data_IF_386968736745
#
_entry.id   IF_386968736745
#
_cell.length_a   1.000
_cell.length_b   1.000
_cell.length_c   1.000
_cell.angle_alpha   90.00
_cell.angle_beta   90.00
_cell.angle_gamma   90.00
#
_symmetry.space_group_name_H-M   'P 1'
#
loop_
_entity.id
_entity.type
_entity.pdbx_description
1 polymer ?
#
# COMPACT_ATOMS: atom_id res chain seq x y z
N UNK A 1 2.02 -18.66 3.07
CA UNK A 1 2.45 -17.42 2.72
C UNK A 1 1.95 -16.48 3.94
N UNK A 2 2.57 -15.29 3.81
CA UNK A 2 2.48 -14.34 4.90
C UNK A 2 2.39 -12.32 4.33
N UNK A 3 1.05 -11.86 4.91
CA UNK A 3 1.04 -10.60 3.94
C UNK A 3 1.25 -9.74 5.38
N UNK A 4 1.22 -8.44 5.48
CA UNK A 4 1.52 -7.43 6.23
C UNK A 4 0.40 -6.13 5.54
N UNK A 5 -0.44 -5.96 6.60
CA UNK A 5 -1.48 -4.79 6.35
C UNK A 5 -0.65 -3.50 7.33
N UNK A 6 -0.13 -2.34 6.67
CA UNK A 6 0.04 -0.95 7.57
C UNK A 6 -0.87 0.03 7.04
N UNK A 7 -1.47 0.47 8.41
CA UNK A 7 -2.55 0.77 8.26
C UNK A 7 -1.95 2.56 8.47
N UNK A 8 -2.11 4.01 7.96
CA UNK A 8 -1.61 4.90 7.75
C UNK A 8 -3.05 5.99 8.31
N UNK A 9 -3.83 5.51 8.47
CA UNK A 9 -4.97 6.43 9.33
C UNK A 9 -4.64 6.54 10.55
N UNK A 10 -6.07 7.69 10.49
CA UNK A 10 -5.80 8.00 12.33
C UNK A 10 -6.33 6.84 13.38
N UNK A 11 -7.13 5.74 13.16
CA UNK A 11 -7.76 4.84 13.62
C UNK A 11 -9.28 4.99 14.18
N UNK A 12 -9.71 6.12 13.45
CA UNK A 12 -11.34 6.97 13.71
C UNK A 12 -12.14 5.97 13.35
N UNK A 13 -13.45 5.78 14.14
CA UNK A 13 -14.17 4.61 14.05
C UNK A 13 -14.71 4.47 12.94
N UNK A 14 -15.33 5.71 12.43
CA UNK A 14 -15.50 6.08 10.83
C UNK A 14 -15.02 6.31 9.45
N UNK A 15 -13.66 5.72 9.80
CA UNK A 15 -12.10 5.53 9.03
C UNK A 15 -13.11 4.72 8.21
N UNK A 16 -13.62 4.79 6.28
CA UNK A 16 -13.65 3.83 5.26
C UNK A 16 -12.18 2.47 5.22
N UNK A 17 -11.24 3.10 5.64
CA UNK A 17 -10.20 2.53 5.04
C UNK A 17 -10.14 1.25 5.93
N UNK A 18 -10.60 1.18 7.35
CA UNK A 18 -10.54 0.67 8.37
C UNK A 18 -11.33 -0.71 7.94
N UNK A 19 -12.75 -0.20 7.63
CA UNK A 19 -13.72 -1.37 6.94
C UNK A 19 -13.25 -1.99 5.45
N UNK A 20 -12.27 -1.49 4.45
CA UNK A 20 -11.75 -2.28 3.61
C UNK A 20 -10.88 -3.25 3.76
N UNK A 21 -9.61 -2.55 4.46
CA UNK A 21 -8.98 -3.67 5.32
C UNK A 21 -8.81 -4.84 6.22
N UNK A 22 -10.21 -4.72 7.08
CA UNK A 22 -11.03 -5.78 8.20
C UNK A 22 -11.62 -6.55 6.59
N UNK A 23 -12.14 -6.16 6.13
CA UNK A 23 -12.88 -7.16 4.95
C UNK A 23 -11.59 -8.13 3.87
N UNK A 24 -10.29 -7.40 3.87
CA UNK A 24 -8.97 -7.63 2.92
C UNK A 24 -8.63 -9.05 3.74
N UNK A 25 -8.73 -8.30 5.05
CA UNK A 25 -7.87 -9.67 6.09
C UNK A 25 -8.58 -11.11 6.44
N UNK A 26 -9.99 -10.45 6.53
CA UNK A 26 -11.08 -12.24 6.25
C UNK A 26 -10.74 -12.57 5.16
N UNK A 27 -10.73 -12.05 4.21
CA UNK A 27 -10.63 -13.17 2.43
C UNK A 27 -9.46 -13.36 2.63
N UNK A 28 -8.30 -12.88 2.95
CA UNK A 28 -6.54 -13.17 3.16
C UNK A 28 -6.82 -14.67 4.30
N UNK A 29 -7.37 -14.50 4.96
CA UNK A 29 -7.39 -16.11 6.18
C UNK A 29 -8.36 -16.88 5.57
N UNK A 30 -9.21 -16.86 4.90
CA UNK A 30 -9.87 -17.80 4.11
C UNK A 30 -9.44 -18.67 3.54
N UNK A 31 -8.48 -18.12 3.04
CA UNK A 31 -7.45 -18.07 1.45
C UNK A 31 -6.25 -19.20 2.22
N UNK A 32 -5.97 -19.16 4.22
CA UNK A 32 -5.15 -19.72 4.42
C UNK A 32 -3.95 -18.46 4.70
N UNK A 33 -3.87 -17.91 4.30
CA UNK A 33 -2.90 -17.10 4.49
C UNK A 33 -2.94 -15.77 5.85
N UNK A 34 -1.09 -16.11 6.18
CA UNK A 34 -0.61 -15.54 7.43
C UNK A 34 -1.30 -14.11 7.84
N UNK A 35 -1.73 -13.33 8.55
CA UNK A 35 -1.85 -11.40 8.37
C UNK A 35 -1.93 -10.86 9.45
N UNK A 36 -0.95 -10.11 9.42
CA UNK A 36 -0.47 -8.94 10.56
C UNK A 36 -0.82 -7.29 10.39
N UNK A 37 -1.14 -6.77 11.32
CA UNK A 37 -1.82 -5.87 10.75
C UNK A 37 -1.28 -5.00 12.19
N UNK A 38 -0.46 -3.67 11.21
CA UNK A 38 0.28 -2.72 11.89
C UNK A 38 -0.31 -1.38 12.13
N UNK A 39 -0.64 -0.38 12.70
CA UNK A 39 -1.54 0.36 12.88
C UNK A 39 -0.57 1.53 13.07
N UNK A 40 -0.33 2.17 12.12
CA UNK A 40 1.02 2.99 12.59
C UNK A 40 1.14 3.96 13.33
N UNK A 41 -0.11 4.95 13.60
CA UNK A 41 -0.53 5.72 14.98
C UNK A 41 -0.06 4.65 16.15
N UNK A 42 -0.04 3.59 16.47
CA UNK A 42 -0.04 3.14 17.86
C UNK A 42 1.57 3.14 17.55
N UNK A 43 2.31 3.07 16.84
CA UNK A 43 3.63 3.17 16.59
C UNK A 43 4.15 4.54 16.66
N UNK A 44 3.83 5.52 16.84
CA UNK A 44 3.90 6.83 16.34
C UNK A 44 5.44 7.60 16.85
N UNK A 45 5.68 6.75 17.87
CA UNK A 45 7.28 6.85 18.72
C UNK A 45 7.86 6.25 17.87
N UNK A 46 7.69 5.10 17.67
CA UNK A 46 9.15 3.94 17.24
C UNK A 46 8.66 3.53 15.63
N UNK A 47 8.22 4.41 14.29
CA UNK A 47 7.86 4.47 13.15
C UNK A 47 9.31 3.82 12.53
N UNK A 48 10.24 4.45 12.81
CA UNK A 48 11.75 3.45 12.05
C UNK A 48 11.79 2.16 12.71
N UNK A 49 10.93 1.66 13.14
CA UNK A 49 11.27 -0.14 13.80
C UNK A 49 10.71 -0.78 13.01
N UNK A 50 9.41 -0.21 12.42
CA UNK A 50 8.45 -1.10 11.63
C UNK A 50 8.85 -1.33 10.29
N UNK A 51 9.94 -1.13 9.20
CA UNK A 51 10.51 -1.62 8.14
C UNK A 51 10.78 -3.01 8.38
N UNK A 52 11.67 -3.64 9.93
CA UNK A 52 11.62 -4.91 10.56
C UNK A 52 10.98 -5.57 10.22
N UNK A 53 9.72 -5.50 10.08
CA UNK A 53 8.58 -6.30 9.95
C UNK A 53 8.16 -7.09 8.65
N UNK A 54 9.07 -6.50 8.03
CA UNK A 54 9.18 -6.64 6.04
C UNK A 54 9.48 -8.39 5.93
N UNK A 55 10.16 -8.37 6.88
CA UNK A 55 11.71 -9.77 6.56
C UNK A 55 10.77 -10.79 6.62
N UNK A 56 9.77 -10.77 6.94
CA UNK A 56 8.75 -12.09 7.05
C UNK A 56 7.68 -12.19 5.90
N UNK A 57 6.89 -11.06 5.20
CA UNK A 57 6.15 -10.80 4.72
C UNK A 57 6.81 -11.54 3.06
N UNK A 58 5.55 -11.78 2.85
CA UNK A 58 6.11 -12.20 1.15
C UNK A 58 4.61 -11.06 0.31
N UNK A 59 4.42 -10.49 1.00
CA UNK A 59 3.45 -9.27 0.33
C UNK A 59 3.16 -8.49 1.43
N UNK A 60 2.46 -7.13 1.11
CA UNK A 60 1.69 -6.14 1.98
C UNK A 60 0.71 -5.18 1.62
N UNK A 61 0.02 -4.74 2.09
CA UNK A 61 -0.91 -3.74 1.63
C UNK A 61 -0.59 -2.35 2.37
N UNK A 62 -0.45 -1.64 1.85
CA UNK A 62 -0.07 0.15 2.57
C UNK A 62 -1.74 0.47 2.22
N UNK A 63 -2.30 1.00 3.51
CA UNK A 63 -3.74 1.41 3.41
C UNK A 63 -3.75 2.79 4.23
N UNK A 64 -4.65 3.52 3.85
CA UNK A 64 -4.58 4.85 4.51
C UNK A 64 -5.94 6.16 3.78
N UNK A 65 -6.32 6.79 4.58
CA UNK A 65 -7.35 7.57 4.44
C UNK A 65 -6.35 9.15 3.83
N UNK A 66 -7.37 9.61 3.08
CA UNK A 66 -6.84 11.35 2.19
C UNK A 66 -6.96 11.46 3.33
N UNK A 67 -6.13 12.34 3.88
CA UNK A 67 -6.04 13.45 4.56
C UNK A 67 -4.95 14.83 4.13
N UNK A 68 -5.54 16.18 3.93
CA UNK A 68 -4.87 16.93 3.41
C UNK A 68 -4.56 16.67 2.04
N UNK A 69 -5.31 16.22 0.95
CA UNK A 69 -5.09 15.74 -0.29
C UNK A 69 -4.08 14.85 -0.65
N UNK A 70 -3.04 14.36 0.54
CA UNK A 70 -2.35 13.22 0.75
C UNK A 70 -2.23 11.69 1.32
N UNK A 71 -1.29 10.81 1.14
CA UNK A 71 -1.69 9.70 2.03
C UNK A 71 -1.68 10.09 3.74
N UNK A 72 -1.20 10.70 3.94
CA UNK A 72 -1.13 11.43 5.56
C UNK A 72 0.46 11.29 6.04
N UNK A 73 0.16 11.67 7.11
CA UNK A 73 2.00 12.00 7.49
C UNK A 73 2.45 10.79 7.98
N UNK A 74 1.90 9.98 8.89
CA UNK A 74 1.96 8.34 9.75
C UNK A 74 2.61 7.35 8.13
N UNK A 75 2.00 7.63 7.20
CA UNK A 75 2.08 6.30 5.95
C UNK A 75 3.87 7.15 5.64
N UNK A 76 3.25 8.94 5.28
CA UNK A 76 4.85 9.18 4.77
C UNK A 76 5.95 8.87 5.89
N UNK A 77 5.82 8.91 6.72
CA UNK A 77 6.74 8.76 7.74
C UNK A 77 7.55 7.17 7.88
N UNK A 78 6.21 6.16 7.82
CA UNK A 78 6.99 5.04 7.19
C UNK A 78 7.07 4.47 5.90
N UNK A 79 6.78 4.99 4.99
CA UNK A 79 7.64 5.45 3.50
C UNK A 79 8.85 6.17 4.33
N UNK A 80 9.09 6.99 4.38
CA UNK A 80 10.65 7.36 4.77
C UNK A 80 11.43 6.60 5.79
N UNK A 81 10.69 6.01 6.61
CA UNK A 81 11.50 4.92 7.30
C UNK A 81 12.17 3.86 6.74
N UNK A 82 11.13 3.01 5.40
CA UNK A 82 11.52 2.17 4.82
C UNK A 82 12.75 2.55 3.45
N UNK A 83 12.67 3.54 3.40
CA UNK A 83 13.77 4.46 2.31
C UNK A 83 15.11 4.41 3.43
N UNK A 84 15.18 4.93 4.92
CA UNK A 84 16.51 4.95 5.95
C UNK A 84 16.74 3.75 6.05
N UNK A 85 16.14 2.49 6.49
CA UNK A 85 16.24 1.62 7.60
C UNK A 85 15.51 0.26 6.86
N UNK A 86 14.99 0.58 5.84
CA UNK A 86 14.51 -0.85 5.04
C UNK A 86 15.45 -1.76 4.34
N UNK A 87 15.06 -2.95 4.45
CA UNK A 87 16.01 -3.79 3.90
C UNK A 87 15.80 -4.14 2.02
N UNK A 88 16.87 -3.11 1.48
CA UNK A 88 16.36 -3.23 0.15
C UNK A 88 16.19 -4.42 -0.61
N UNK A 89 17.13 -5.23 -0.50
CA UNK A 89 17.15 -6.66 -0.78
C UNK A 89 15.38 -7.21 -1.07
N UNK A 90 15.34 -7.39 0.60
CA UNK A 90 14.16 -7.79 0.86
C UNK A 90 12.60 -7.00 0.06
N UNK A 91 13.03 -5.69 0.00
CA UNK A 91 11.91 -4.82 -0.57
C UNK A 91 11.72 -5.46 -1.93
N UNK A 92 13.17 -5.48 -2.63
CA UNK A 92 12.86 -5.97 -4.35
C UNK A 92 12.23 -7.08 -4.51
N UNK A 93 11.66 -7.98 -3.21
CA UNK A 93 10.58 -8.74 -3.62
C UNK A 93 9.67 -8.92 -3.09
N UNK A 94 8.82 -8.32 -2.39
CA UNK A 94 7.99 -7.97 -1.52
C UNK A 94 6.86 -7.30 -2.52
N UNK A 95 6.28 -7.93 -2.84
CA UNK A 95 4.60 -7.21 -3.73
C UNK A 95 3.89 -6.33 -2.40
N UNK A 96 3.42 -5.07 -3.07
CA UNK A 96 2.60 -4.12 -2.64
C UNK A 96 1.01 -3.77 -3.03
N UNK A 97 0.00 -3.84 -2.53
CA UNK A 97 -1.27 -3.37 -2.64
C UNK A 97 -1.79 -2.12 -2.12
N UNK A 98 -2.00 -1.44 -2.77
CA UNK A 98 -2.09 0.40 -2.44
C UNK A 98 -3.76 0.21 -2.37
N UNK A 99 -4.41 0.53 -1.05
CA UNK A 99 -5.25 0.53 -1.02
C UNK A 99 -5.75 2.50 -0.25
N UNK A 100 -6.49 3.46 -0.87
CA UNK A 100 -6.68 4.36 -0.32
C UNK A 100 -8.03 5.25 -0.15
N UNK A 101 -8.68 5.05 0.32
CA UNK A 101 -9.99 5.80 0.59
C UNK A 101 -10.12 7.06 1.24
N UNK A 102 -10.99 7.65 0.84
CA UNK A 102 -11.25 9.13 0.95
C UNK A 102 -12.93 9.33 1.57
N UNK A 103 -13.03 10.37 2.46
CA UNK A 103 -14.17 11.24 2.41
C UNK A 103 -14.34 12.49 2.27
N UNK A 104 -13.13 12.82 1.59
CA UNK A 104 -13.15 14.03 0.64
C UNK A 104 -12.87 13.98 -0.69
N UNK A 105 -11.86 13.94 -1.16
CA UNK A 105 -11.49 13.45 -2.48
C UNK A 105 -10.01 13.56 -2.50
N UNK A 106 -9.26 13.02 -3.80
CA UNK A 106 -7.84 12.97 -3.44
C UNK A 106 -7.37 11.15 -3.70
N UNK A 107 -8.40 10.37 -3.62
CA UNK A 107 -7.98 9.20 -3.32
C UNK A 107 -6.74 8.46 -4.26
N UNK A 108 -7.30 8.50 -6.09
CA UNK A 108 -6.55 8.47 -7.34
C UNK A 108 -5.34 8.68 -7.03
N UNK A 109 -4.82 9.99 -6.60
CA UNK A 109 -4.09 10.94 -6.35
C UNK A 109 -2.82 10.19 -5.34
N UNK A 110 -3.85 9.51 -4.07
CA UNK A 110 -3.46 8.57 -3.18
C UNK A 110 -2.62 7.28 -3.39
N UNK A 111 -3.24 6.68 -4.31
CA UNK A 111 -2.61 5.52 -4.55
C UNK A 111 -1.77 5.53 -5.38
N UNK A 112 -1.52 6.24 -6.39
CA UNK A 112 -0.41 6.71 -7.56
C UNK A 112 0.42 6.54 -6.63
N UNK A 113 0.64 7.85 -5.54
CA UNK A 113 1.44 8.02 -4.76
C UNK A 113 2.02 7.21 -3.86
N UNK A 114 1.15 5.67 -3.62
CA UNK A 114 2.16 4.87 -2.98
C UNK A 114 2.69 3.72 -3.91
N UNK A 115 1.94 3.42 -4.97
CA UNK A 115 2.46 2.95 -6.00
C UNK A 115 3.68 3.13 -6.16
N UNK A 116 3.84 4.35 -6.59
CA UNK A 116 5.25 4.86 -7.16
C UNK A 116 6.23 4.99 -5.82
N UNK A 117 6.29 5.32 -4.57
CA UNK A 117 6.66 5.60 -3.49
C UNK A 117 7.22 3.87 -3.53
N UNK A 118 6.63 2.61 -3.51
CA UNK A 118 7.05 1.86 -3.33
C UNK A 118 7.93 1.06 -4.25
N UNK A 119 7.63 1.74 -5.51
CA UNK A 119 8.45 1.45 -6.82
C UNK A 119 10.05 2.23 -6.90
N UNK A 120 10.10 3.56 -5.98
CA UNK A 120 11.11 4.23 -5.79
C UNK A 120 11.94 3.89 -4.91
N UNK A 121 11.31 2.71 -4.11
CA UNK A 121 12.25 1.74 -3.00
C UNK A 121 12.56 0.63 -3.34
N UNK A 122 11.81 0.13 -5.04
CA UNK A 122 12.49 -0.90 -5.71
C UNK A 122 11.79 -1.84 -5.51
N UNK A 123 10.38 -1.98 -4.57
CA UNK A 123 9.63 -2.79 -4.70
C UNK A 123 8.90 -3.56 -5.87
N UNK A 124 7.45 -4.44 -5.51
CA UNK A 124 6.81 -4.88 -6.69
C UNK A 124 5.58 -3.88 -6.63
N UNK A 125 4.59 -3.49 -6.89
CA UNK A 125 3.36 -2.95 -6.84
C UNK A 125 2.86 -3.47 -7.61
N UNK A 126 1.43 -3.74 -6.89
CA UNK A 126 0.39 -4.39 -7.47
C UNK A 126 -0.72 -3.58 -7.87
N UNK A 127 -1.87 -3.90 -8.73
CA UNK A 127 -2.99 -3.41 -8.72
C UNK A 127 -3.61 -3.14 -7.89
N UNK A 128 -3.88 -1.69 -6.78
CA UNK A 128 -4.49 -1.79 -5.80
C UNK A 128 -6.44 -1.03 -5.50
N UNK A 129 -6.25 -0.27 -5.00
CA UNK A 129 -8.16 0.39 -4.96
C UNK A 129 -8.28 1.46 -4.06
N UNK A 130 -8.77 2.43 -4.69
CA UNK A 130 -9.44 3.48 -4.15
C UNK A 130 -10.80 3.53 -4.33
N UNK A 131 -11.23 4.38 -3.54
CA UNK A 131 -12.40 4.97 -3.43
C UNK A 131 -13.06 6.52 -2.44
N UNK A 132 -14.18 7.20 -2.91
CA UNK A 132 -14.73 7.73 -1.89
C UNK A 132 -15.99 7.45 -1.48
N UNK A 133 -15.73 7.57 -0.12
CA UNK A 133 -17.04 7.58 0.78
C UNK A 133 -17.76 8.48 1.36
N UNK A 134 -18.79 8.81 0.92
CA UNK A 134 -20.15 9.56 1.58
C UNK A 134 -20.49 9.36 2.64
N UNK A 135 -21.06 8.16 3.04
CA UNK A 135 -21.97 7.51 3.90
C UNK A 135 -21.27 6.19 4.54
N UNK A 136 -20.59 5.65 5.58
CA UNK A 136 -20.16 4.50 5.82
C UNK A 136 -21.14 3.42 5.62
N UNK A 137 -22.11 3.92 6.52
CA UNK A 137 -23.35 3.01 6.85
C UNK A 137 -23.63 2.29 5.19
N UNK A 138 -23.78 3.39 4.26
CA UNK A 138 -24.20 3.01 2.55
C UNK A 138 -22.85 2.23 2.26
N UNK A 139 -22.39 2.12 2.71
CA UNK A 139 -20.73 2.23 1.94
C UNK A 139 -20.73 0.10 2.26
N UNK A 140 -20.71 0.43 3.93
CA UNK A 140 -20.55 -1.10 4.71
C UNK A 140 -21.75 -2.16 3.86
N UNK A 141 -23.09 -1.52 3.74
CA UNK A 141 -24.25 -2.56 2.90
C UNK A 141 -24.05 -3.10 1.73
N UNK A 142 -23.67 -1.99 1.04
CA UNK A 142 -23.51 -2.48 -0.45
C UNK A 142 -22.43 -3.73 -0.81
N UNK A 143 -23.45 -4.92 -1.16
CA UNK A 143 -22.68 -5.62 -1.65
C UNK A 143 -21.64 -5.47 -2.67
N UNK A 144 -22.12 -4.61 -3.71
CA UNK A 144 -20.92 -4.70 -5.05
C UNK A 144 -19.54 -4.31 -4.52
N UNK A 145 -19.69 -3.13 -3.56
CA UNK A 145 -18.76 -2.58 -3.07
C UNK A 145 -17.41 -3.63 -2.45
N UNK A 146 -18.64 -4.49 -1.45
CA UNK A 146 -17.78 -5.86 -0.82
C UNK A 146 -17.49 -7.01 -1.64
N UNK A 147 -17.71 -7.41 -2.96
CA UNK A 147 -17.39 -7.84 -4.21
C UNK A 147 -16.17 -7.51 -4.87
N UNK A 148 -16.16 -5.80 -4.81
CA UNK A 148 -14.58 -5.25 -5.03
C UNK A 148 -13.46 -5.50 -4.28
N UNK A 149 -13.96 -5.48 -3.04
CA UNK A 149 -12.84 -5.89 -2.25
C UNK A 149 -12.52 -7.19 -2.29
N UNK A 150 -13.31 -8.12 -2.14
CA UNK A 150 -13.15 -9.75 -1.75
C UNK A 150 -12.19 -9.10 -3.21
N UNK A 151 -12.48 -9.24 -4.26
CA UNK A 151 -11.54 -9.66 -5.50
C UNK A 151 -10.35 -8.80 -5.72
N UNK A 152 -10.51 -7.67 -4.59
CA UNK A 152 -8.97 -7.27 -4.77
C UNK A 152 -8.24 -7.87 -3.78
N UNK A 153 -8.48 -8.44 -2.59
CA UNK A 153 -7.61 -9.72 -2.04
C UNK A 153 -7.39 -10.65 -2.43
N UNK A 154 -8.51 -11.59 -3.36
CA UNK A 154 -7.64 -12.13 -4.15
C UNK A 154 -7.28 -12.27 -5.30
N UNK A 155 -7.06 -10.80 -5.72
CA UNK A 155 -5.89 -10.68 -6.86
C UNK A 155 -4.27 -10.53 -5.90
N UNK A 156 -4.56 -10.42 -4.80
CA UNK A 156 -3.14 -10.05 -4.23
C UNK A 156 -2.69 -11.47 -4.46
N UNK A 157 -3.28 -12.12 -3.47
CA UNK A 157 -3.03 -13.54 -3.36
C UNK A 157 -3.02 -14.50 -4.45
N UNK A 158 -3.27 -14.43 -5.41
CA UNK A 158 -2.95 -14.76 -6.89
C UNK A 158 -1.47 -14.44 -7.27
N UNK A 159 -1.37 -12.99 -7.49
CA UNK A 159 -0.02 -11.87 -8.24
C UNK A 159 1.07 -12.80 -6.90
N UNK A 160 0.62 -13.23 -5.83
CA UNK A 160 2.09 -12.99 -4.81
C UNK A 160 2.18 -14.88 -5.24
N UNK A 161 1.43 -15.62 -5.68
CA UNK A 161 0.94 -17.53 -5.37
C UNK A 161 2.13 -17.46 -6.66
N UNK A 162 1.41 -16.51 -8.19
CA UNK A 162 2.78 -17.09 -9.27
C UNK A 162 3.29 -15.90 -9.64
N UNK A 163 3.71 -15.26 -8.69
CA UNK A 163 4.83 -14.43 -8.43
C UNK A 163 5.51 -13.31 -9.83
N UNK A 164 4.19 -13.34 -9.99
CA UNK A 164 3.47 -12.12 -11.08
C UNK A 164 4.68 -11.05 -11.34
N UNK A 165 4.90 -10.31 -12.08
CA UNK A 165 5.52 -9.28 -12.19
C UNK A 165 4.75 -7.98 -13.15
N UNK A 166 4.19 -7.00 -12.59
CA UNK A 166 3.57 -6.26 -12.81
C UNK A 166 4.68 -5.57 -14.16
N UNK A 167 4.41 -5.40 -15.23
CA UNK A 167 4.97 -4.65 -15.84
C UNK A 167 4.68 -2.77 -15.96
N UNK A 168 5.57 -2.35 -16.13
CA UNK A 168 5.28 -0.76 -15.60
C UNK A 168 5.01 -0.42 -17.00
N UNK A 169 3.65 0.59 -16.73
CA UNK A 169 2.95 1.53 -18.55
C UNK A 169 4.35 1.91 -18.71
N UNK A 170 4.27 2.58 -20.26
CA UNK A 170 4.73 3.06 -21.24
C UNK A 170 5.54 4.04 -20.65
N UNK A 171 4.63 4.67 -19.67
CA UNK A 171 5.13 6.34 -19.27
C UNK A 171 5.74 6.18 -17.78
N UNK A 172 5.44 5.32 -17.29
CA UNK A 172 6.24 4.95 -15.81
C UNK A 172 8.08 4.44 -16.61
N UNK A 173 8.01 3.59 -17.92
CA UNK A 173 8.95 3.10 -18.21
C UNK A 173 9.88 4.27 -18.88
N UNK A 174 9.52 4.97 -19.60
CA UNK A 174 10.09 6.87 -19.91
C UNK A 174 10.61 7.73 -18.95
N UNK A 175 9.53 7.56 -17.81
CA UNK A 175 10.00 8.67 -16.92
C UNK A 175 11.35 8.12 -16.09
N UNK A 176 11.11 6.56 -15.71
CA UNK A 176 12.07 6.18 -15.07
C UNK A 176 13.41 6.29 -16.17
N UNK A 177 13.56 6.36 -17.18
CA UNK A 177 14.94 6.21 -18.55
C UNK A 177 15.14 8.00 -18.13
N UNK A 178 14.67 8.60 -18.10
CA UNK A 178 14.60 9.86 -17.93
C UNK A 178 15.53 10.66 -16.65
N UNK A 179 14.76 9.95 -15.91
CA UNK A 179 15.56 10.18 -14.46
C UNK A 179 16.51 9.77 -14.00
N UNK A 180 16.93 8.33 -14.71
CA UNK A 180 18.57 7.74 -14.53
C UNK A 180 19.05 8.49 -15.47
N UNK A 181 18.86 8.92 -16.61
CA UNK A 181 19.94 10.08 -17.59
C UNK A 181 20.46 10.90 -16.50
N UNK A 182 19.59 12.07 -16.11
CA UNK A 182 19.73 13.17 -14.92
C UNK A 182 20.08 12.99 -14.23
N UNK A 183 20.54 11.87 -13.18
CA UNK A 183 21.46 11.65 -12.09
C UNK A 183 22.77 10.93 -13.02
N UNK A 184 23.17 10.57 -13.81
CA UNK A 184 24.45 10.26 -14.57
C UNK A 184 24.98 11.27 -14.83
N UNK A 185 24.15 12.29 -15.40
CA UNK A 185 24.56 13.82 -15.40
C UNK A 185 25.10 14.68 -14.59
N UNK A 186 23.87 14.48 -13.34
CA UNK A 186 24.43 14.85 -12.20
C UNK A 186 25.50 14.77 -10.99
N UNK A 187 26.38 13.29 -11.99
CA UNK A 187 27.46 12.63 -10.85
C UNK A 187 29.04 13.53 -11.75
N UNK A 188 29.61 14.42 -10.46
CA UNK A 188 30.99 14.80 -11.01
C UNK A 188 31.72 13.98 -11.60
N UNK A 189 32.40 14.41 -12.46
CA UNK A 189 33.26 13.12 -12.88
C UNK A 189 34.74 13.38 -12.27
#
# INVERSE_FOLDING_TARGET
MKVNIYYGGRGLLDDPTLYVIGKMEEVLKELRVSVERYNIYEHKNSISTLPQTLKDADGIILATTVEWLGIGGYMQQFLDSCWLYGDKEKIKTTYMQPIVMSTTYGEREGELTLSNAWEILGGLPCSGMCGYVDDLVSFEMNHDYSLIIEKKAENLYRTISQKQKSLPTSNQAVTRTILRTQQMDLTPQ
#
